data_IF_719242399584
#
_entry.id   IF_719242399584
#
_cell.length_a   1.000
_cell.length_b   1.000
_cell.length_c   1.000
_cell.angle_alpha   90.00
_cell.angle_beta   90.00
_cell.angle_gamma   90.00
#
_symmetry.space_group_name_H-M   'P 1'
#
loop_
_entity.id
_entity.type
_entity.pdbx_description
1 polymer ?
#
# COMPACT_ATOMS: atom_id res chain seq x y z
N UNK A 1 -16.86 8.98 -31.63
CA UNK A 1 -15.25 10.51 -31.14
C UNK A 1 -15.56 11.28 -30.07
N UNK A 2 -17.16 11.15 -29.61
CA UNK A 2 -17.17 12.19 -28.07
C UNK A 2 -17.11 11.28 -27.09
N UNK A 3 -17.55 9.66 -26.81
CA UNK A 3 -17.86 9.04 -25.93
C UNK A 3 -16.39 8.86 -25.41
N UNK A 4 -15.24 7.93 -26.66
CA UNK A 4 -14.00 8.14 -25.90
C UNK A 4 -12.91 8.93 -25.23
N UNK A 5 -13.25 10.07 -25.93
CA UNK A 5 -12.43 11.77 -25.33
C UNK A 5 -12.80 11.93 -23.56
N UNK A 6 -14.39 11.93 -23.66
CA UNK A 6 -14.66 11.80 -22.36
C UNK A 6 -14.75 11.11 -21.61
N UNK A 7 -14.48 9.75 -21.53
CA UNK A 7 -13.70 8.70 -20.98
C UNK A 7 -12.52 9.16 -20.36
N UNK A 8 -11.17 9.18 -21.17
CA UNK A 8 -9.99 9.83 -21.15
C UNK A 8 -9.85 10.80 -20.46
N UNK A 9 -10.86 12.14 -20.69
CA UNK A 9 -10.37 13.27 -19.83
C UNK A 9 -10.78 12.36 -18.22
N UNK A 10 -12.30 12.16 -17.98
CA UNK A 10 -12.51 11.65 -17.22
C UNK A 10 -11.29 10.38 -16.22
N UNK A 11 -10.69 9.65 -16.72
CA UNK A 11 -9.44 8.95 -16.27
C UNK A 11 -8.33 9.66 -15.70
N UNK A 12 -7.91 10.53 -16.48
CA UNK A 12 -6.64 11.52 -16.29
C UNK A 12 -7.24 12.56 -15.23
N UNK A 13 -8.70 12.99 -14.98
CA UNK A 13 -8.70 13.27 -13.48
C UNK A 13 -8.77 12.96 -12.20
N UNK A 14 -9.28 11.60 -12.53
CA UNK A 14 -9.01 10.55 -11.51
C UNK A 14 -7.53 10.18 -10.74
N UNK A 15 -6.88 10.00 -12.39
CA UNK A 15 -5.04 9.62 -11.76
C UNK A 15 -4.47 10.77 -11.41
N UNK A 16 -5.19 12.49 -11.53
CA UNK A 16 -4.11 13.47 -11.07
C UNK A 16 -5.04 13.45 -9.58
N UNK A 17 -5.81 13.04 -9.46
CA UNK A 17 -6.50 13.30 -8.38
C UNK A 17 -5.85 12.05 -7.47
N UNK A 18 -5.40 10.97 -7.41
CA UNK A 18 -4.80 10.15 -6.59
C UNK A 18 -3.37 10.15 -6.59
N UNK A 19 -2.69 11.26 -7.94
CA UNK A 19 -1.24 11.56 -8.29
C UNK A 19 -0.82 12.49 -6.84
N UNK A 20 -1.92 13.45 -6.60
CA UNK A 20 -2.04 14.42 -6.00
C UNK A 20 -1.91 14.44 -3.80
N UNK A 21 -2.57 12.65 -4.08
CA UNK A 21 -2.99 11.98 -2.64
C UNK A 21 -1.49 10.75 -2.66
N UNK A 22 -0.61 11.10 -3.55
CA UNK A 22 0.45 9.83 -3.25
C UNK A 22 0.53 9.08 -3.50
N UNK A 23 -0.50 8.72 -4.62
CA UNK A 23 -0.71 7.25 -5.38
C UNK A 23 -0.04 7.33 -6.84
N UNK A 24 1.19 6.11 -6.64
CA UNK A 24 2.09 6.34 -8.28
C UNK A 24 1.40 5.32 -9.42
N UNK A 25 1.00 5.97 -10.28
CA UNK A 25 0.14 6.16 -11.38
C UNK A 25 1.33 6.48 -12.57
N UNK A 26 2.55 5.83 -12.79
CA UNK A 26 3.15 6.21 -13.86
C UNK A 26 3.19 5.04 -14.90
N UNK A 27 1.97 4.00 -14.51
CA UNK A 27 2.06 2.62 -15.78
C UNK A 27 0.68 3.45 -16.37
N UNK A 28 -0.33 4.56 -15.51
CA UNK A 28 -1.67 4.29 -16.10
C UNK A 28 -1.35 5.95 -17.01
N UNK A 29 -0.62 6.60 -16.83
CA UNK A 29 -0.15 7.82 -17.40
C UNK A 29 0.36 7.32 -19.20
N UNK A 30 1.43 6.22 -18.77
CA UNK A 30 1.77 5.97 -20.28
C UNK A 30 0.48 4.90 -21.33
N UNK A 31 -0.28 4.58 -20.22
CA UNK A 31 -1.66 4.13 -20.94
C UNK A 31 -2.50 5.10 -21.43
N UNK A 32 -2.88 5.97 -20.84
CA UNK A 32 -3.73 7.11 -20.96
C UNK A 32 -3.05 8.15 -22.61
N UNK A 33 -1.23 7.81 -22.51
CA UNK A 33 -0.84 8.84 -23.91
C UNK A 33 -0.92 7.51 -24.79
N UNK A 34 -1.37 6.38 -24.94
CA UNK A 34 -1.47 5.87 -25.81
C UNK A 34 -3.11 5.57 -26.55
N UNK A 35 -4.05 5.93 -25.15
CA UNK A 35 -5.27 5.86 -25.58
C UNK A 35 -5.58 7.14 -26.12
N UNK A 36 -4.43 8.43 -25.88
CA UNK A 36 -4.70 9.49 -26.59
C UNK A 36 -4.33 9.52 -28.42
N UNK A 37 -2.84 8.68 -28.16
CA UNK A 37 -2.65 8.65 -29.81
C UNK A 37 -3.50 8.11 -30.48
N UNK A 38 -4.11 6.83 -30.25
CA UNK A 38 -5.44 5.90 -30.76
C UNK A 38 -6.36 6.93 -31.31
N UNK A 39 -6.84 7.49 -30.32
CA UNK A 39 -8.39 8.84 -30.44
C UNK A 39 -7.83 9.92 -31.68
N UNK A 40 -6.83 10.38 -31.38
CA UNK A 40 -6.30 10.89 -32.87
C UNK A 40 -5.83 10.25 -33.82
N UNK A 41 -5.29 8.70 -34.15
CA UNK A 41 -4.92 8.16 -35.27
C UNK A 41 -6.62 7.65 -35.84
N UNK A 42 -8.06 7.30 -34.92
CA UNK A 42 -9.21 7.65 -35.41
C UNK A 42 -9.32 5.72 -34.80
N UNK A 43 -8.42 5.12 -34.53
CA UNK A 43 -8.52 3.70 -33.82
C UNK A 43 -9.42 4.00 -32.50
N UNK A 44 -10.49 3.88 -32.47
CA UNK A 44 -11.72 4.16 -31.37
C UNK A 44 -11.84 3.03 -30.65
N UNK A 45 -11.97 1.90 -31.21
CA UNK A 45 -12.14 0.56 -30.24
C UNK A 45 -11.12 -0.02 -29.22
N UNK A 46 -9.94 0.16 -30.03
CA UNK A 46 -8.38 0.12 -28.97
C UNK A 46 -8.72 1.33 -28.18
N UNK A 47 -8.94 2.27 -28.62
CA UNK A 47 -8.56 3.46 -27.35
C UNK A 47 -9.55 3.03 -26.36
N UNK A 48 -10.73 3.01 -26.71
CA UNK A 48 -11.57 2.59 -25.20
C UNK A 48 -11.44 0.90 -24.95
N UNK A 49 -10.64 0.29 -24.98
CA UNK A 49 -10.66 -0.95 -24.63
C UNK A 49 -9.30 -0.67 -23.50
N UNK A 50 -8.27 0.06 -24.11
CA UNK A 50 -7.10 0.47 -23.42
C UNK A 50 -7.67 1.41 -22.22
N UNK A 51 -8.48 2.59 -22.11
CA UNK A 51 -9.04 3.54 -21.53
C UNK A 51 -10.12 2.36 -20.27
N UNK A 52 -10.32 1.20 -20.85
CA UNK A 52 -10.88 0.46 -19.86
C UNK A 52 -10.10 -0.35 -19.06
N UNK A 53 -9.21 -1.47 -19.56
CA UNK A 53 -8.06 -1.57 -18.56
C UNK A 53 -7.03 -0.69 -17.83
N UNK A 54 -6.64 0.42 -18.26
CA UNK A 54 -5.92 1.53 -17.57
C UNK A 54 -7.60 2.00 -16.24
N UNK A 55 -8.54 2.17 -16.21
CA UNK A 55 -9.30 2.35 -15.48
C UNK A 55 -9.46 1.06 -14.49
N UNK A 56 -9.70 0.08 -14.81
CA UNK A 56 -9.59 -1.25 -13.57
C UNK A 56 -8.08 -0.95 -12.86
N UNK A 57 -6.99 -1.14 -13.97
CA UNK A 57 -5.94 -0.96 -13.09
C UNK A 57 -5.67 0.33 -12.23
N UNK A 58 -6.18 1.26 -12.18
CA UNK A 58 -6.18 2.66 -11.41
C UNK A 58 -6.57 2.92 -10.06
N UNK A 59 -8.08 1.78 -10.62
CA UNK A 59 -8.95 1.61 -9.37
C UNK A 59 -8.41 0.54 -8.40
N UNK A 60 -7.59 -0.15 -8.57
CA UNK A 60 -7.22 -1.05 -8.28
C UNK A 60 -5.65 -1.13 -7.39
N UNK A 61 -4.20 0.01 -7.77
CA UNK A 61 -3.55 0.48 -7.26
C UNK A 61 -4.26 1.99 -6.41
N UNK A 62 -5.38 2.19 -6.67
CA UNK A 62 -6.15 3.12 -5.54
C UNK A 62 -6.26 2.71 -4.52
N UNK A 63 -7.06 1.01 -4.38
CA UNK A 63 -7.54 0.44 -3.52
C UNK A 63 -6.61 -0.20 -2.68
N UNK A 64 -5.20 -0.28 -3.00
CA UNK A 64 -4.41 -0.69 -2.73
C UNK A 64 -3.36 0.00 -1.79
N UNK A 65 -3.27 1.58 -2.54
CA UNK A 65 -2.99 2.69 -1.46
C UNK A 65 -3.78 3.09 -0.36
N UNK A 66 -5.31 2.84 -0.31
CA UNK A 66 -5.43 2.93 1.17
C UNK A 66 -5.82 2.25 1.85
N UNK A 67 -5.94 0.87 1.26
CA UNK A 67 -5.43 -0.55 2.27
C UNK A 67 -4.15 -0.20 2.93
N UNK A 68 -2.93 0.38 2.10
CA UNK A 68 -1.47 0.35 3.11
C UNK A 68 -1.63 1.66 4.17
N UNK A 69 -2.22 2.88 3.25
CA UNK A 69 -2.46 3.60 4.43
C UNK A 69 -3.33 2.92 5.85
N UNK A 70 -4.14 2.67 5.53
CA UNK A 70 -5.29 2.44 6.74
C UNK A 70 -4.06 1.57 7.49
N UNK A 71 -4.02 0.35 6.88
CA UNK A 71 -2.88 -0.61 7.89
C UNK A 71 -1.51 0.33 8.82
N UNK A 72 -0.99 1.05 7.78
CA UNK A 72 0.15 1.69 8.69
C UNK A 72 -0.55 2.47 9.68
N UNK A 73 -1.60 3.39 9.81
CA UNK A 73 -2.01 4.21 10.37
C UNK A 73 -2.52 2.87 11.92
N UNK A 74 -3.15 2.12 11.50
CA UNK A 74 -3.55 1.09 12.16
C UNK A 74 -2.30 0.65 13.29
N UNK A 75 -1.61 -0.05 12.84
CA UNK A 75 0.05 -0.44 13.12
C UNK A 75 0.63 0.60 13.52
N UNK A 76 0.79 1.54 13.46
CA UNK A 76 1.07 2.79 14.53
C UNK A 76 0.76 3.09 15.73
N UNK A 77 -0.84 3.25 15.77
CA UNK A 77 -1.45 2.67 17.01
C UNK A 77 -0.96 1.40 17.91
N UNK A 78 -1.43 0.80 17.41
CA UNK A 78 -1.06 -0.68 18.21
C UNK A 78 0.57 -0.83 18.65
N UNK A 79 1.33 -0.14 17.48
CA UNK A 79 3.11 -0.01 18.53
C UNK A 79 3.24 0.91 19.45
N UNK A 80 2.27 2.27 19.40
CA UNK A 80 2.22 3.08 20.36
C UNK A 80 1.48 2.51 21.79
N UNK A 81 0.37 1.67 21.62
CA UNK A 81 0.09 0.88 22.66
C UNK A 81 0.85 0.00 23.23
N UNK A 82 1.50 -0.64 23.00
CA UNK A 82 2.12 -1.62 23.10
C UNK A 82 3.65 -1.24 23.65
N UNK A 83 4.37 -0.16 23.10
CA UNK A 83 5.03 0.54 23.62
C UNK A 83 4.78 0.79 24.73
N UNK A 84 3.71 2.01 25.63
CA UNK A 84 2.99 2.93 26.60
C UNK A 84 2.67 1.59 27.39
N UNK A 85 2.46 0.13 26.84
CA UNK A 85 2.32 -1.00 27.75
C UNK A 85 4.07 -2.02 28.22
N UNK A 86 4.99 -1.29 27.94
CA UNK A 86 6.44 -1.86 28.08
C UNK A 86 6.84 -2.78 27.22
N UNK A 87 5.83 -2.92 26.07
CA UNK A 87 6.51 -3.95 25.35
C UNK A 87 7.76 -3.43 24.46
N UNK A 88 8.96 -4.70 24.05
CA UNK A 88 9.58 -4.06 22.76
C UNK A 88 8.80 -4.25 21.84
N UNK A 89 8.99 -3.09 21.19
CA UNK A 89 8.49 -2.88 19.92
C UNK A 89 9.03 -2.33 18.76
N UNK A 90 10.72 -2.76 18.70
CA UNK A 90 11.98 -2.73 18.06
C UNK A 90 11.61 -2.97 16.75
N UNK A 91 11.18 -4.25 16.36
CA UNK A 91 11.43 -5.01 15.27
C UNK A 91 9.82 -4.71 14.88
N UNK A 92 8.63 -4.37 15.34
CA UNK A 92 7.45 -3.82 14.91
C UNK A 92 7.62 -2.27 14.24
N UNK A 93 8.48 -1.54 14.85
CA UNK A 93 8.87 -0.22 14.08
C UNK A 93 10.01 -0.45 12.83
N UNK A 94 10.73 -1.19 13.01
CA UNK A 94 11.43 -1.70 11.55
C UNK A 94 10.27 -2.44 11.11
N UNK A 95 9.89 -2.89 10.83
CA UNK A 95 8.68 -3.11 9.91
C UNK A 95 7.83 -2.39 9.32
N UNK A 96 7.21 -2.32 10.40
CA UNK A 96 6.48 -0.12 9.73
C UNK A 96 7.22 0.42 8.75
N UNK A 97 8.40 1.29 8.99
CA UNK A 97 9.27 1.83 8.76
C UNK A 97 9.32 1.38 7.24
N UNK A 98 9.78 0.04 6.99
CA UNK A 98 9.80 -0.89 5.39
C UNK A 98 8.27 -0.96 5.03
N UNK A 99 7.07 -0.73 5.60
CA UNK A 99 6.08 -0.51 5.21
C UNK A 99 5.91 0.86 4.26
N UNK A 100 6.12 1.77 4.64
CA UNK A 100 6.01 3.47 4.04
C UNK A 100 7.10 3.25 2.97
N UNK A 101 8.48 2.73 3.43
CA UNK A 101 9.44 2.75 1.99
C UNK A 101 8.88 2.07 0.85
N UNK A 102 7.96 0.97 1.06
CA UNK A 102 7.14 0.37 -0.31
C UNK A 102 6.22 1.24 -0.66
N UNK A 103 5.64 1.64 0.12
CA UNK A 103 4.42 2.93 -0.19
C UNK A 103 5.27 4.40 -1.05
N UNK A 104 6.10 4.28 -0.62
CA UNK A 104 7.00 5.99 -1.83
C UNK A 104 7.79 4.97 -2.76
N UNK A 105 7.69 3.57 -2.84
CA UNK A 105 8.14 3.00 -4.20
C UNK A 105 7.11 2.60 -4.93
N UNK A 106 5.63 2.63 -4.16
CA UNK A 106 4.45 2.22 -5.18
C UNK A 106 4.26 0.62 -5.02
N UNK A 107 5.02 -0.35 -4.04
CA UNK A 107 4.76 -1.11 -4.01
C UNK A 107 3.84 -1.84 -2.85
N UNK A 108 2.57 -1.61 -2.85
CA UNK A 108 1.53 -1.34 -1.97
C UNK A 108 1.36 -2.81 -1.27
N UNK A 109 1.89 -3.51 -2.68
CA UNK A 109 1.02 -5.23 -1.88
C UNK A 109 2.38 -5.81 -0.71
N UNK A 110 3.17 -5.35 -1.17
CA UNK A 110 4.59 -5.48 0.01
C UNK A 110 4.54 -4.28 0.93
N UNK A 111 3.97 -3.44 0.95
CA UNK A 111 3.88 -2.53 2.05
C UNK A 111 2.43 -3.17 3.15
N UNK A 112 1.66 -3.78 2.53
CA UNK A 112 0.45 -4.28 3.39
C UNK A 112 0.93 -5.36 3.80
N UNK A 113 1.91 -6.34 3.44
CA UNK A 113 2.95 -7.65 4.30
C UNK A 113 3.49 -6.96 5.19
N UNK A 114 3.97 -6.02 4.91
CA UNK A 114 4.82 -5.51 5.92
C UNK A 114 4.13 -4.87 7.25
N UNK A 115 3.31 -4.05 7.31
CA UNK A 115 2.59 -3.44 8.23
C UNK A 115 1.71 -4.59 8.80
N UNK A 116 1.00 -6.06 8.04
CA UNK A 116 0.86 -7.09 8.75
C UNK A 116 1.93 -7.94 9.74
N UNK A 117 2.86 -8.25 9.19
CA UNK A 117 4.03 -8.61 9.90
C UNK A 117 4.38 -8.01 11.09
N UNK A 118 4.33 -6.31 11.12
CA UNK A 118 4.52 -5.35 12.59
C UNK A 118 3.47 -5.80 13.04
N UNK A 119 2.28 -5.66 12.79
CA UNK A 119 1.07 -6.58 13.71
C UNK A 119 1.45 -7.85 14.40
N UNK A 120 2.34 -8.32 13.64
CA UNK A 120 2.10 -10.27 13.94
C UNK A 120 3.45 -10.09 14.95
N UNK A 121 4.22 -9.26 15.09
CA UNK A 121 5.36 -9.37 16.38
C UNK A 121 5.11 -8.89 17.59
N UNK A 122 3.80 -7.56 17.63
CA UNK A 122 3.30 -7.16 18.90
C UNK A 122 2.08 -8.51 19.79
N UNK A 123 1.94 -9.32 18.86
CA UNK A 123 0.69 -10.17 19.23
C UNK A 123 1.52 -11.18 19.42
N UNK A 124 2.50 -12.02 18.75
CA UNK A 124 3.55 -12.77 19.60
C UNK A 124 3.75 -12.52 21.22
N UNK A 125 3.75 -13.77 22.05
CA UNK A 125 4.00 -13.74 23.34
C UNK A 125 5.64 -14.23 22.85
N UNK A 126 6.51 -13.56 22.72
CA UNK A 126 7.66 -14.35 23.66
C UNK A 126 7.80 -15.72 24.40
N UNK A 127 8.59 -16.22 24.64
CA UNK A 127 8.39 -17.28 25.58
C UNK A 127 9.07 -16.55 26.85
N UNK A 128 8.07 -16.23 27.63
CA UNK A 128 8.97 -15.87 28.63
C UNK A 128 9.51 -16.56 29.50
N UNK A 129 11.15 -16.12 29.54
CA UNK A 129 12.50 -16.68 30.07
C UNK A 129 11.70 -17.53 31.18
N UNK A 130 12.05 -19.14 30.94
CA UNK A 130 12.33 -19.65 32.42
C UNK A 130 13.42 -19.14 33.18
N UNK A 131 13.03 -18.82 34.54
CA UNK A 131 13.75 -18.27 35.14
C UNK A 131 13.91 -19.35 35.58
N UNK A 132 15.67 -19.85 35.17
CA UNK A 132 16.34 -21.07 35.82
C UNK A 132 16.35 -20.81 37.44
N UNK A 133 15.28 -20.84 38.13
CA UNK A 133 15.86 -20.71 40.21
C UNK A 133 16.99 -21.50 40.19
N UNK A 134 18.33 -20.40 40.24
CA UNK A 134 19.53 -21.03 40.99
C UNK A 134 19.35 -21.79 42.09
N UNK A 135 20.08 -23.03 42.10
CA UNK A 135 19.85 -24.03 43.43
C UNK A 135 20.03 -23.10 44.79
N UNK A 136 19.54 -24.18 45.62
CA UNK A 136 19.99 -23.88 46.97
C UNK A 136 19.43 -24.96 47.59
N UNK A 137 19.83 -26.84 47.22
CA UNK A 137 21.52 -26.89 47.98
C UNK A 137 21.29 -26.43 49.31
N UNK A 138 20.73 -27.00 50.41
CA UNK A 138 20.83 -27.25 51.70
C UNK A 138 19.67 -28.57 52.14
N UNK A 139 20.73 -29.61 52.69
CA UNK A 139 21.37 -29.87 53.41
C UNK A 139 20.13 -31.14 54.33
#
# INVERSE_FOLDING_TARGET
MKRARDMLEYIETQVERGKAGGVDFSEMEAMLSGARIMIESGELEDAVELIGICTEKAGKRFSEHEKLVFSIRRTERDIKAAHDSGKDVSEAGRLLKLARVHMERGDYVLGIESAKHALETLTQKKPTDIVWGSGLAES
#
